data_IF_399488640131
#
_entry.id   IF_399488640131
#
_cell.length_a   1.000
_cell.length_b   1.000
_cell.length_c   1.000
_cell.angle_alpha   90.00
_cell.angle_beta   90.00
_cell.angle_gamma   90.00
#
_symmetry.space_group_name_H-M   'P 1'
#
loop_
_entity.id
_entity.type
_entity.pdbx_description
1 polymer ?
#
# COMPACT_ATOMS: atom_id res chain seq x y z
N UNK A 1 -1.03 -8.01 -13.35
CA UNK A 1 -2.03 -8.39 -14.15
C UNK A 1 -2.79 -7.43 -12.95
N UNK A 2 -3.74 -5.89 -13.54
CA UNK A 2 -4.86 -5.20 -13.09
C UNK A 2 -6.66 -6.45 -13.20
N UNK A 3 -6.89 -6.34 -11.89
CA UNK A 3 -8.11 -7.05 -12.01
C UNK A 3 -9.27 -6.21 -11.47
N UNK A 4 -8.79 -4.83 -11.05
CA UNK A 4 -9.85 -4.17 -10.96
C UNK A 4 -9.70 -2.31 -11.35
N UNK A 5 -9.78 -2.20 -12.48
CA UNK A 5 -8.84 -0.76 -12.79
C UNK A 5 -9.19 0.36 -11.53
N UNK A 6 -8.85 1.51 -12.16
CA UNK A 6 -9.46 2.53 -11.23
C UNK A 6 -11.16 2.84 -11.04
N UNK A 7 -11.94 2.79 -10.16
CA UNK A 7 -12.93 2.52 -10.16
C UNK A 7 -13.43 3.46 -9.13
N UNK A 8 -14.26 4.83 -9.37
CA UNK A 8 -15.27 5.31 -8.18
C UNK A 8 -15.78 4.40 -7.23
N UNK A 9 -15.77 4.56 -6.01
CA UNK A 9 -16.35 3.64 -4.87
C UNK A 9 -17.80 3.29 -5.02
N UNK A 10 -18.55 4.79 -5.95
CA UNK A 10 -20.36 3.95 -6.00
C UNK A 10 -20.19 3.56 -6.95
N UNK A 11 -19.39 3.25 -7.97
CA UNK A 11 -19.00 1.60 -9.22
C UNK A 11 -18.49 0.66 -8.60
N UNK A 12 -18.08 0.40 -7.87
CA UNK A 12 -17.25 -0.24 -7.53
C UNK A 12 -18.27 -1.84 -6.76
N UNK A 13 -18.03 -2.93 -7.57
CA UNK A 13 -18.86 -4.27 -7.18
C UNK A 13 -17.89 -5.07 -6.80
N UNK A 14 -17.86 -5.74 -6.06
CA UNK A 14 -16.74 -6.89 -5.74
C UNK A 14 -16.83 -7.97 -6.19
N UNK A 15 -15.76 -8.33 -6.66
CA UNK A 15 -16.00 -9.48 -7.75
C UNK A 15 -14.87 -10.47 -7.21
N UNK A 16 -15.10 -11.83 -7.15
CA UNK A 16 -14.34 -12.91 -6.72
C UNK A 16 -12.95 -12.99 -7.70
N UNK A 17 -11.34 -13.16 -7.08
CA UNK A 17 -10.14 -13.19 -7.89
C UNK A 17 -10.23 -14.65 -8.22
N UNK A 18 -9.62 -15.49 -8.99
CA UNK A 18 -10.08 -16.32 -10.02
C UNK A 18 -8.11 -16.43 -9.68
N UNK A 19 -7.68 -17.07 -8.77
CA UNK A 19 -5.89 -17.63 -8.91
C UNK A 19 -5.72 -18.57 -9.62
N UNK A 20 -4.35 -18.54 -10.60
CA UNK A 20 -4.05 -19.23 -11.32
C UNK A 20 -3.27 -20.33 -10.15
N UNK A 21 -3.29 -21.94 -10.46
CA UNK A 21 -3.22 -22.85 -9.66
C UNK A 21 -1.53 -23.02 -9.44
N UNK A 22 -0.73 -22.41 -10.02
CA UNK A 22 0.76 -22.35 -9.90
C UNK A 22 1.17 -20.42 -9.21
N UNK A 23 1.42 -20.64 -8.13
CA UNK A 23 1.91 -19.84 -7.09
C UNK A 23 3.13 -19.49 -7.53
N UNK A 24 3.54 -19.03 -8.09
CA UNK A 24 4.76 -17.89 -7.79
C UNK A 24 4.33 -16.35 -6.74
N UNK A 25 4.67 -15.86 -6.37
CA UNK A 25 4.39 -14.65 -5.83
C UNK A 25 5.28 -13.15 -6.25
N UNK A 26 5.00 -12.87 -7.41
CA UNK A 26 5.69 -12.33 -8.58
C UNK A 26 5.21 -10.50 -8.08
N UNK A 27 5.81 -9.82 -6.70
CA UNK A 27 5.73 -9.02 -5.92
C UNK A 27 6.44 -7.52 -7.09
N UNK A 28 7.65 -8.12 -7.61
CA UNK A 28 8.18 -6.80 -8.64
C UNK A 28 7.60 -7.11 -9.50
N UNK A 29 7.25 -7.50 -10.02
CA UNK A 29 5.97 -7.50 -11.45
C UNK A 29 4.51 -6.36 -11.27
N UNK A 30 4.56 -7.14 -9.73
CA UNK A 30 3.04 -6.41 -9.18
C UNK A 30 3.07 -4.93 -8.84
N UNK A 31 4.28 -4.43 -8.26
CA UNK A 31 4.71 -2.69 -8.14
C UNK A 31 4.85 -2.46 -9.51
N UNK A 32 5.69 -3.02 -10.67
CA UNK A 32 5.82 -2.38 -11.65
C UNK A 32 4.74 -2.29 -12.61
N UNK A 33 3.63 -3.02 -12.18
CA UNK A 33 2.28 -2.85 -12.87
C UNK A 33 1.54 -1.50 -12.22
N UNK A 34 2.17 -1.96 -10.75
CA UNK A 34 1.23 -0.96 -9.89
C UNK A 34 1.67 0.57 -10.60
N UNK A 35 3.18 0.73 -10.88
CA UNK A 35 3.10 2.46 -11.21
C UNK A 35 3.03 2.20 -12.60
N UNK A 36 2.54 1.54 -13.49
CA UNK A 36 2.15 1.61 -14.70
C UNK A 36 0.55 2.10 -15.03
N UNK A 37 -0.38 1.66 -13.94
CA UNK A 37 -1.38 2.13 -13.61
C UNK A 37 -1.19 3.60 -12.54
N UNK A 38 -0.96 4.04 -11.99
CA UNK A 38 -0.67 5.26 -11.48
C UNK A 38 -0.59 6.11 -12.51
N UNK A 39 0.77 6.07 -13.14
CA UNK A 39 1.39 6.80 -14.14
C UNK A 39 -0.02 7.26 -15.20
N UNK A 40 -0.68 5.96 -15.42
CA UNK A 40 -1.87 6.30 -16.50
C UNK A 40 -3.30 6.73 -16.24
N UNK A 41 -3.41 6.60 -14.96
CA UNK A 41 -4.90 6.74 -14.02
C UNK A 41 -4.94 8.26 -13.04
N UNK A 42 -3.88 8.18 -12.44
CA UNK A 42 -3.52 9.46 -11.71
C UNK A 42 -2.93 10.91 -12.25
N UNK A 43 -3.96 11.88 -12.07
CA UNK A 43 -4.26 13.25 -12.56
C UNK A 43 -2.98 13.76 -11.69
N UNK A 44 -2.01 14.72 -11.71
CA UNK A 44 -0.91 15.44 -11.48
C UNK A 44 -1.89 16.88 -11.20
N UNK A 45 -1.75 17.61 -10.70
CA UNK A 45 -2.21 19.18 -10.63
C UNK A 45 -0.62 19.77 -11.14
N UNK A 46 -1.56 20.48 -12.10
CA UNK A 46 -0.94 21.63 -12.87
C UNK A 46 -1.41 23.10 -12.36
N UNK A 47 -0.56 24.22 -13.19
CA UNK A 47 -0.99 25.19 -12.92
C UNK A 47 -2.25 26.54 -12.75
N UNK A 48 -3.21 25.33 -12.86
CA UNK A 48 -4.90 25.85 -13.03
C UNK A 48 -5.55 24.44 -12.49
N UNK A 49 -5.48 23.31 -12.53
CA UNK A 49 -5.91 22.64 -11.84
C UNK A 49 -5.45 21.63 -11.30
N UNK A 50 -6.44 21.35 -9.97
CA UNK A 50 -5.85 20.85 -8.84
C UNK A 50 -6.62 19.15 -9.46
N UNK A 51 -4.70 17.97 -9.00
CA UNK A 51 -5.20 16.87 -9.57
C UNK A 51 -5.24 16.17 -8.33
N UNK A 52 -5.32 14.40 -8.08
CA UNK A 52 -5.02 13.98 -7.57
C UNK A 52 -3.89 13.84 -6.34
N UNK A 53 -3.78 14.06 -5.37
CA UNK A 53 -2.82 13.93 -4.11
C UNK A 53 -2.44 12.91 -3.52
N UNK A 54 -1.03 12.28 -3.31
CA UNK A 54 -0.82 11.25 -2.49
C UNK A 54 -1.61 10.73 -2.85
N UNK A 55 -1.43 9.16 -3.33
CA UNK A 55 -2.12 8.38 -3.17
C UNK A 55 -1.27 7.02 -2.18
N UNK A 56 -2.03 6.32 -1.83
CA UNK A 56 -2.17 5.30 -0.77
C UNK A 56 -2.04 3.77 -1.77
N UNK A 57 -1.04 3.28 -1.24
CA UNK A 57 -0.69 2.04 -1.44
C UNK A 57 -0.51 0.92 0.07
N UNK A 58 -1.79 -0.37 -0.15
CA UNK A 58 -1.69 -1.26 0.49
C UNK A 58 -1.12 -2.29 -0.29
N UNK A 59 -0.07 -2.97 0.40
CA UNK A 59 0.33 -4.21 -0.12
C UNK A 59 0.09 -5.61 0.61
N UNK A 60 -0.80 -6.20 0.21
CA UNK A 60 -1.05 -7.80 1.01
C UNK A 60 -0.37 -8.96 0.90
N UNK A 61 0.68 -9.38 1.45
CA UNK A 61 1.16 -10.48 0.91
C UNK A 61 1.74 -11.60 1.85
N UNK A 62 2.44 -12.78 1.39
CA UNK A 62 3.16 -13.55 2.54
C UNK A 62 4.80 -12.90 2.29
N UNK A 63 4.78 -11.89 1.78
CA UNK A 63 6.04 -11.17 1.78
C UNK A 63 7.63 -11.95 1.64
N UNK A 64 7.15 -12.85 0.55
CA UNK A 64 8.57 -14.13 -0.01
C UNK A 64 8.25 -13.56 -1.44
N UNK A 65 8.62 -12.59 -2.03
CA UNK A 65 9.20 -12.20 -3.77
C UNK A 65 9.64 -13.36 -4.07
N UNK A 66 8.78 -14.29 -5.39
CA UNK A 66 9.56 -14.96 -6.17
C UNK A 66 10.38 -14.71 -7.50
N UNK A 67 10.51 -13.17 -7.82
CA UNK A 67 11.06 -12.43 -8.54
C UNK A 67 11.92 -11.35 -7.85
N UNK A 68 13.31 -12.03 -6.73
CA UNK A 68 13.84 -10.86 -5.75
C UNK A 68 14.52 -10.00 -6.57
N UNK A 69 15.10 -10.05 -8.21
CA UNK A 69 15.92 -8.78 -8.30
C UNK A 69 14.80 -8.73 -9.16
N UNK A 70 13.60 -8.68 -9.92
CA UNK A 70 13.20 -7.48 -10.37
C UNK A 70 12.42 -6.76 -8.96
N UNK A 71 12.13 -7.60 -7.62
CA UNK A 71 11.84 -6.35 -6.63
C UNK A 71 12.20 -5.87 -6.26
N UNK A 72 13.63 -6.22 -6.14
CA UNK A 72 14.67 -4.86 -5.88
C UNK A 72 14.82 -3.63 -6.35
N UNK A 73 14.73 -3.89 -8.13
CA UNK A 73 14.41 -2.89 -8.78
C UNK A 73 13.02 -2.01 -8.25
N UNK A 74 12.05 -2.51 -8.56
CA UNK A 74 10.64 -2.21 -8.06
C UNK A 74 10.53 -1.18 -6.71
N UNK A 75 11.16 -1.77 -6.14
CA UNK A 75 11.49 -1.26 -4.27
C UNK A 75 12.22 0.33 -4.86
N UNK A 76 13.25 0.49 -4.89
CA UNK A 76 13.95 1.47 -5.64
C UNK A 76 13.29 2.66 -6.64
N UNK A 77 12.43 2.04 -7.82
CA UNK A 77 11.64 2.56 -8.31
C UNK A 77 10.20 3.31 -7.72
N UNK A 78 9.63 2.36 -6.96
CA UNK A 78 8.24 2.85 -6.55
C UNK A 78 8.83 4.16 -5.18
N UNK A 79 9.90 4.10 -4.47
CA UNK A 79 9.85 5.07 -3.33
C UNK A 79 10.35 6.49 -3.91
N UNK A 80 10.19 6.83 -5.30
CA UNK A 80 9.69 8.10 -5.92
C UNK A 80 8.80 8.54 -6.73
N UNK A 81 8.03 7.75 -6.75
CA UNK A 81 6.99 8.00 -7.31
C UNK A 81 5.48 8.78 -6.43
N UNK A 82 5.88 9.58 -5.49
CA UNK A 82 4.90 10.43 -4.43
C UNK A 82 3.76 10.17 -4.44
N UNK A 83 3.80 8.71 -3.64
CA UNK A 83 2.95 8.14 -2.77
C UNK A 83 3.20 8.83 -1.65
N UNK A 84 1.75 8.97 -1.08
CA UNK A 84 1.40 9.08 0.28
C UNK A 84 2.37 8.36 1.42
N UNK A 85 2.08 7.25 1.21
CA UNK A 85 2.30 6.40 2.32
C UNK A 85 2.10 4.85 1.48
N UNK A 86 3.09 4.21 1.79
CA UNK A 86 3.01 2.31 1.37
C UNK A 86 2.80 1.58 2.72
N UNK A 87 1.61 0.91 2.64
CA UNK A 87 1.76 -0.08 3.92
C UNK A 87 1.88 -1.32 3.61
N UNK A 88 2.60 -2.23 4.37
CA UNK A 88 3.13 -3.53 3.87
C UNK A 88 2.17 -4.20 4.57
N UNK A 89 0.92 -5.29 4.47
CA UNK A 89 0.58 -5.80 5.30
C UNK A 89 0.65 -7.59 5.29
N UNK A 90 1.71 -7.94 5.85
CA UNK A 90 1.76 -9.60 6.32
C UNK A 90 0.94 -10.35 6.30
N UNK A 91 0.93 -11.19 5.20
CA UNK A 91 -0.45 -12.51 5.97
C UNK A 91 0.48 -13.42 5.66
N UNK A 92 -0.02 -14.31 6.86
CA UNK A 92 -0.23 -15.88 7.23
C UNK A 92 1.14 -15.73 8.70
N UNK A 93 1.35 -17.16 8.85
CA UNK A 93 2.52 -17.23 10.43
C UNK A 93 3.67 -17.25 9.69
N UNK A 94 3.94 -17.52 8.57
CA UNK A 94 5.32 -17.51 7.52
C UNK A 94 5.54 -15.87 6.87
N UNK A 95 4.52 -14.90 6.94
CA UNK A 95 5.31 -13.85 6.55
C UNK A 95 6.97 -13.79 6.93
N UNK A 96 7.34 -13.28 5.21
CA UNK A 96 8.58 -12.91 5.44
C UNK A 96 8.90 -11.08 5.43
N UNK A 97 9.24 -10.83 6.77
CA UNK A 97 9.21 -9.30 6.64
C UNK A 97 10.49 -8.75 5.98
N UNK A 98 11.45 -9.20 6.08
CA UNK A 98 12.34 -8.85 5.17
C UNK A 98 12.06 -7.94 3.95
N UNK A 99 11.29 -8.54 3.34
CA UNK A 99 11.16 -7.68 2.01
C UNK A 99 10.37 -6.84 2.23
N UNK A 100 9.40 -7.36 2.85
CA UNK A 100 8.70 -5.96 3.62
C UNK A 100 8.99 -4.60 3.85
N UNK A 101 10.43 -5.30 4.80
CA UNK A 101 10.63 -4.45 5.48
C UNK A 101 11.63 -3.42 4.14
N UNK A 102 12.26 -3.81 3.25
CA UNK A 102 12.81 -3.28 2.22
C UNK A 102 11.86 -2.56 1.49
N UNK A 103 10.70 -2.44 1.28
CA UNK A 103 9.46 -1.62 0.94
C UNK A 103 9.29 -0.25 1.47
N UNK A 104 8.91 -0.85 2.59
CA UNK A 104 8.78 0.10 3.40
C UNK A 104 8.70 -0.03 5.47
N UNK A 105 8.55 1.37 5.97
CA UNK A 105 9.08 1.02 7.41
C UNK A 105 7.55 0.52 8.15
N UNK A 106 6.39 0.45 7.26
CA UNK A 106 5.17 0.65 7.45
C UNK A 106 4.83 -0.74 7.51
N UNK A 107 4.89 -1.61 8.23
CA UNK A 107 5.00 -3.24 7.94
C UNK A 107 4.20 -3.58 9.56
N UNK A 108 2.60 -4.37 8.71
CA UNK A 108 1.57 -4.72 9.89
C UNK A 108 1.62 -6.36 9.42
N UNK A 109 1.43 -6.75 10.58
CA UNK A 109 0.90 -8.16 10.90
C UNK A 109 -0.72 -8.17 10.71
N UNK A 110 -1.05 -8.92 10.23
CA UNK A 110 -2.58 -9.10 9.92
C UNK A 110 -3.05 -10.51 10.34
N UNK A 111 -1.91 -11.66 10.84
CA UNK A 111 -2.20 -12.68 11.48
C UNK A 111 -3.56 -12.98 12.46
N UNK A 112 -3.29 -12.14 13.62
CA UNK A 112 -3.79 -11.19 14.42
C UNK A 112 -5.53 -10.62 14.79
N UNK A 113 -5.58 -10.02 13.89
CA UNK A 113 -6.74 -9.32 13.16
C UNK A 113 -8.25 -10.10 13.21
N UNK A 114 -9.14 -9.70 13.97
CA UNK A 114 -10.21 -10.25 13.51
C UNK A 114 -10.98 -9.34 12.60
N UNK A 115 -12.05 -9.04 12.05
CA UNK A 115 -12.74 -8.33 10.88
C UNK A 115 -13.08 -6.81 11.95
N UNK A 116 -13.29 -6.77 12.75
CA UNK A 116 -13.41 -5.67 13.65
C UNK A 116 -12.01 -4.87 13.76
N UNK A 117 -10.84 -5.24 14.43
CA UNK A 117 -9.87 -5.24 14.16
C UNK A 117 -9.06 -4.65 12.89
N UNK A 118 -9.69 -5.19 11.84
CA UNK A 118 -9.04 -4.95 10.30
C UNK A 118 -9.69 -3.66 9.92
N UNK A 119 -10.86 -3.51 10.26
CA UNK A 119 -11.65 -1.95 9.67
C UNK A 119 -11.08 -0.99 10.87
N UNK A 120 -11.08 -1.28 11.71
CA UNK A 120 -10.81 -0.28 12.94
C UNK A 120 -8.85 0.30 11.96
N UNK A 121 -8.03 -0.71 11.56
CA UNK A 121 -6.95 -0.64 10.83
C UNK A 121 -7.43 0.39 9.99
N UNK A 122 -7.91 0.40 8.97
CA UNK A 122 -8.28 1.11 7.64
C UNK A 122 -8.62 2.54 8.10
N UNK A 123 -9.51 2.49 9.16
CA UNK A 123 -10.38 3.67 10.00
C UNK A 123 -8.94 4.38 10.17
N UNK A 124 -8.57 3.54 10.91
CA UNK A 124 -6.48 4.39 11.68
C UNK A 124 -6.18 5.02 10.79
N UNK A 125 -5.44 4.02 9.68
CA UNK A 125 -4.84 4.54 8.26
C UNK A 125 -4.93 5.48 7.59
N UNK A 126 -6.65 5.52 7.23
CA UNK A 126 -7.16 7.01 6.95
C UNK A 126 -7.29 8.17 7.72
N UNK A 127 -7.24 8.11 8.76
CA UNK A 127 -7.10 9.48 9.90
C UNK A 127 -5.95 9.70 9.48
N UNK A 128 -4.74 8.90 9.81
CA UNK A 128 -3.08 9.34 10.02
C UNK A 128 -3.02 10.04 8.39
N UNK A 129 -3.57 9.67 7.59
CA UNK A 129 -2.92 10.17 5.81
C UNK A 129 -3.99 11.56 5.90
N UNK A 130 -5.44 11.85 5.83
CA UNK A 130 -6.47 12.83 6.14
C UNK A 130 -5.53 14.15 7.13
N UNK A 131 -4.62 13.33 8.61
CA UNK A 131 -4.18 14.24 9.32
C UNK A 131 -3.01 14.72 8.65
N UNK A 132 -1.91 14.29 7.96
CA UNK A 132 -0.49 14.43 7.46
C UNK A 132 -0.91 15.31 6.36
N UNK A 133 -2.13 15.41 5.36
CA UNK A 133 -2.59 16.02 4.58
C UNK A 133 -3.04 17.35 4.24
N UNK A 134 -3.71 18.28 5.71
CA UNK A 134 -4.12 18.97 6.07
C UNK A 134 -3.27 20.06 6.41
N UNK A 135 -1.97 20.23 6.68
CA UNK A 135 -0.80 20.73 6.39
C UNK A 135 0.13 21.44 5.80
N UNK A 136 -0.84 21.03 4.59
CA UNK A 136 -0.31 21.81 3.02
C UNK A 136 0.05 23.34 3.76
N UNK A 137 0.76 23.96 4.62
CA UNK A 137 1.74 24.86 5.27
C UNK A 137 2.38 24.93 5.80
N UNK A 138 3.83 24.45 6.04
CA UNK A 138 5.04 24.05 6.31
C UNK A 138 5.17 23.29 7.72
N UNK A 139 5.87 21.90 7.23
CA UNK A 139 6.32 20.67 8.29
C UNK A 139 7.66 20.03 7.78
N UNK A 140 8.62 20.34 7.28
CA UNK A 140 9.77 19.23 7.07
C UNK A 140 9.52 18.28 8.34
N UNK A 141 8.50 17.26 8.82
CA UNK A 141 9.01 16.72 9.55
C UNK A 141 7.73 15.64 9.28
N UNK A 142 8.06 13.97 8.76
CA UNK A 142 7.65 12.68 9.06
C UNK A 142 6.17 12.85 9.26
N UNK A 143 5.35 12.25 8.14
CA UNK A 143 3.85 11.54 8.03
C UNK A 143 4.25 9.87 9.32
N UNK A 144 4.33 10.24 10.26
CA UNK A 144 4.01 9.31 11.71
C UNK A 144 2.97 9.10 11.56
N UNK A 145 2.72 7.87 11.23
CA UNK A 145 1.39 7.09 11.97
C UNK A 145 1.02 7.26 13.30
N UNK A 146 -0.42 7.75 13.76
CA UNK A 146 -0.36 7.75 15.34
C UNK A 146 -0.17 6.65 15.50
N UNK A 147 -0.20 6.39 17.37
CA UNK A 147 0.29 5.18 17.99
C UNK A 147 -0.85 4.34 17.50
N UNK A 148 -0.62 3.25 17.05
CA UNK A 148 -1.74 1.78 16.63
C UNK A 148 -2.57 1.20 17.29
N UNK A 149 -3.66 1.22 17.36
CA UNK A 149 -4.81 0.71 18.53
C UNK A 149 -3.85 -0.81 18.66
N UNK A 150 -4.33 -0.91 20.32
CA UNK A 150 -4.10 -2.10 20.83
C UNK A 150 -4.04 -3.63 20.13
N UNK A 151 -4.90 -3.44 19.22
CA UNK A 151 -4.80 -5.10 18.33
C UNK A 151 -3.83 -4.70 17.25
N UNK A 152 -3.28 -3.89 16.93
CA UNK A 152 -2.54 -3.99 15.80
C UNK A 152 -1.30 -4.27 15.99
N UNK A 153 -0.60 -4.89 15.07
CA UNK A 153 1.13 -5.41 16.29
C UNK A 153 1.54 -4.75 14.78
N UNK A 154 2.11 -3.87 14.99
CA UNK A 154 3.36 -2.94 13.85
C UNK A 154 4.58 -4.16 14.15
N UNK A 155 5.00 -4.26 12.95
CA UNK A 155 6.60 -5.31 12.93
C UNK A 155 7.40 -3.93 12.73
N UNK A 156 8.08 -3.54 13.76
CA UNK A 156 9.49 -2.66 14.16
C UNK A 156 10.91 -3.39 13.40
#
# INVERSE_FOLDING_TARGET
>A
REFIPLTPLEDFQFSDIVVPSAGGTFTGAALECLMQCVERDVRRSDGDTKGDWRPLVFLMTDGTPSDALAYGEAVKAIRGRGFGSIIACAVGPKAGHEHLKQLTDKVVSLETLDSTAFAGFFKWVSASVSSGSTSAGINNGTDTLPPPPPEIQLVL
#
